data_IF_972811585745
#
_entry.id   IF_972811585745
#
_cell.length_a   1.000
_cell.length_b   1.000
_cell.length_c   1.000
_cell.angle_alpha   90.00
_cell.angle_beta   90.00
_cell.angle_gamma   90.00
#
_symmetry.space_group_name_H-M   'P 1'
#
loop_
_entity.id
_entity.type
_entity.pdbx_description
1 polymer ?
#
# COMPACT_ATOMS: atom_id res chain seq x y z
N UNK A 1 41.83 -7.23 0.57
CA UNK A 1 40.83 -7.65 -0.04
C UNK A 1 39.40 -7.41 1.46
N UNK A 2 39.83 -7.28 2.25
CA UNK A 2 38.85 -7.03 3.23
C UNK A 2 38.10 -5.54 2.72
N UNK A 3 38.73 -4.46 2.50
CA UNK A 3 37.73 -3.10 1.95
C UNK A 3 36.52 -3.39 0.61
N UNK A 4 37.04 -4.55 -0.01
CA UNK A 4 35.90 -5.07 -1.03
C UNK A 4 34.70 -5.55 -0.27
N UNK A 5 34.86 -5.99 0.69
CA UNK A 5 33.37 -6.93 1.29
C UNK A 5 33.16 -5.38 1.92
N UNK A 6 33.24 -4.71 2.29
CA UNK A 6 32.77 -3.16 2.88
C UNK A 6 32.21 -2.11 2.03
N UNK A 7 32.36 -2.13 0.53
CA UNK A 7 31.55 -2.07 -0.71
C UNK A 7 30.41 -2.76 -0.99
N UNK A 8 30.61 -3.71 -0.63
CA UNK A 8 29.77 -4.48 -1.35
C UNK A 8 28.65 -4.47 0.10
N UNK A 9 28.83 -4.34 1.20
CA UNK A 9 27.38 -4.28 2.10
C UNK A 9 27.27 -2.50 1.59
N UNK A 10 27.50 -1.62 1.66
CA UNK A 10 27.14 -0.12 1.26
C UNK A 10 26.43 -0.14 0.62
N UNK A 11 26.04 -1.23 -0.66
CA UNK A 11 24.99 -0.98 -1.59
C UNK A 11 24.23 -1.93 -1.58
N UNK A 12 23.92 -2.71 -0.96
CA UNK A 12 22.62 -2.96 -0.40
C UNK A 12 21.39 -2.33 0.50
N UNK A 13 21.93 -0.94 1.35
CA UNK A 13 20.91 0.16 1.85
C UNK A 13 19.61 1.02 1.27
N UNK A 14 19.83 0.43 -0.21
CA UNK A 14 18.64 0.83 -0.84
C UNK A 14 17.58 -0.18 -1.14
N UNK A 15 17.28 -1.15 0.31
CA UNK A 15 15.57 -1.94 -0.07
C UNK A 15 14.57 -1.07 0.20
N UNK A 16 13.87 -0.52 -1.02
CA UNK A 16 12.80 0.26 -1.00
C UNK A 16 11.38 -1.05 -0.95
N UNK A 17 10.39 -0.41 -0.25
CA UNK A 17 9.56 -1.75 -0.03
C UNK A 17 8.88 -2.70 -0.95
N UNK A 18 9.03 -3.77 -1.04
CA UNK A 18 8.29 -3.77 -2.58
C UNK A 18 7.00 -4.39 -1.65
N UNK A 19 6.02 -3.68 -2.71
CA UNK A 19 4.55 -4.50 -2.53
C UNK A 19 4.32 -5.21 -3.41
N UNK A 20 2.96 -5.77 -3.33
CA UNK A 20 3.10 -7.34 -3.92
C UNK A 20 1.65 -6.25 -5.34
N UNK A 21 1.49 -5.02 -5.11
CA UNK A 21 0.58 -4.49 -5.94
C UNK A 21 1.38 -3.68 -6.74
N UNK A 22 1.57 -3.02 -8.12
CA UNK A 22 1.91 -2.26 -8.89
C UNK A 22 1.55 -0.39 -8.20
N UNK A 23 2.60 0.49 -8.25
CA UNK A 23 2.74 2.05 -7.14
C UNK A 23 1.19 2.18 -8.64
N UNK A 24 0.72 2.35 -9.41
CA UNK A 24 -0.25 2.93 -10.42
C UNK A 24 -1.08 2.32 -9.08
N UNK A 25 -1.45 1.27 -9.02
CA UNK A 25 -2.74 0.90 -8.73
C UNK A 25 -3.18 1.42 -7.06
N UNK A 26 -2.06 1.60 -6.32
CA UNK A 26 -1.92 2.69 -4.96
C UNK A 26 -2.39 4.06 -5.68
N UNK A 27 -1.86 4.62 -6.55
CA UNK A 27 -2.18 6.26 -6.73
C UNK A 27 -3.72 6.10 -7.23
N UNK A 28 -4.17 4.87 -8.36
CA UNK A 28 -5.72 5.13 -8.61
C UNK A 28 -6.59 4.85 -7.26
N UNK A 29 -6.11 4.31 -6.60
CA UNK A 29 -7.05 3.93 -5.26
C UNK A 29 -7.06 5.23 -4.59
N UNK A 30 -6.30 5.78 -4.36
CA UNK A 30 -5.80 7.21 -3.30
C UNK A 30 -6.81 7.96 -3.78
N UNK A 31 -6.30 8.44 -4.99
CA UNK A 31 -6.71 9.25 -6.24
C UNK A 31 -8.90 8.92 -6.52
N UNK A 32 -9.16 7.41 -6.37
CA UNK A 32 -10.11 7.55 -6.10
C UNK A 32 -11.32 7.57 -5.25
N UNK A 33 -10.53 7.21 -3.79
CA UNK A 33 -10.83 7.75 -2.43
C UNK A 33 -11.05 8.76 -2.10
N UNK A 34 -10.13 9.75 -2.49
CA UNK A 34 -10.17 11.56 -2.51
C UNK A 34 -11.26 12.09 -3.03
N UNK A 35 -11.78 11.51 -4.28
CA UNK A 35 -13.00 12.11 -5.17
C UNK A 35 -14.09 11.91 -4.61
N UNK A 36 -14.28 10.47 -3.75
CA UNK A 36 -15.41 10.47 -3.25
C UNK A 36 -16.23 10.71 -2.21
N UNK A 37 -17.58 11.35 -2.25
CA UNK A 37 -18.10 12.15 -1.33
C UNK A 37 -17.68 11.55 0.30
N UNK A 38 -18.06 9.88 0.16
CA UNK A 38 -18.21 9.50 1.06
C UNK A 38 -17.13 9.47 2.71
N UNK A 39 -15.93 9.81 1.78
CA UNK A 39 -14.64 9.58 2.26
C UNK A 39 -14.00 11.29 2.31
N UNK A 40 -14.57 11.97 1.96
CA UNK A 40 -14.30 13.40 2.01
C UNK A 40 -13.52 13.98 3.65
N UNK A 41 -14.27 13.56 4.55
CA UNK A 41 -14.13 13.57 6.11
C UNK A 41 -12.61 13.13 6.33
N UNK A 42 -12.26 11.81 5.62
CA UNK A 42 -11.04 11.12 5.92
C UNK A 42 -9.83 11.29 5.55
N UNK A 43 -9.10 11.62 6.90
CA UNK A 43 -7.17 11.86 6.23
C UNK A 43 -7.01 10.87 4.81
N UNK A 44 -6.05 11.51 4.12
CA UNK A 44 -5.15 11.23 3.38
C UNK A 44 -4.25 9.67 4.03
N UNK A 45 -3.96 10.01 5.38
CA UNK A 45 -3.08 8.62 5.59
C UNK A 45 -3.97 7.60 5.87
N UNK A 46 -5.05 7.79 6.54
CA UNK A 46 -6.19 6.81 6.60
C UNK A 46 -6.78 6.03 5.22
N UNK A 47 -6.75 7.24 4.10
CA UNK A 47 -7.30 6.52 3.14
C UNK A 47 -5.83 5.35 2.05
N UNK A 48 -4.76 6.04 2.66
CA UNK A 48 -3.14 5.45 2.14
C UNK A 48 -3.61 3.78 2.85
N UNK A 49 -3.38 4.40 4.40
CA UNK A 49 -3.78 2.68 4.33
C UNK A 49 -4.81 1.70 4.50
N UNK A 50 -5.97 2.25 4.24
CA UNK A 50 -6.98 1.64 3.42
C UNK A 50 -6.53 0.87 2.16
N UNK A 51 -5.87 1.53 1.01
CA UNK A 51 -5.89 1.47 -0.26
C UNK A 51 -4.64 0.28 -0.15
N UNK A 52 -3.19 0.43 0.63
CA UNK A 52 -2.45 -0.31 1.11
C UNK A 52 -2.85 -1.96 1.83
N UNK A 53 -4.22 -1.96 2.48
CA UNK A 53 -4.97 -2.98 2.96
C UNK A 53 -5.33 -3.82 2.03
N UNK A 54 -6.32 -3.35 1.04
CA UNK A 54 -7.29 -3.44 -0.06
C UNK A 54 -6.52 -4.15 -1.10
N UNK A 55 -5.44 -3.59 -1.27
CA UNK A 55 -4.49 -4.24 -2.35
C UNK A 55 -3.53 -5.57 -2.17
N UNK A 56 -2.96 -4.97 -0.80
CA UNK A 56 -2.81 -6.54 -0.29
C UNK A 56 -3.27 -7.61 -0.33
N UNK A 57 -4.64 -7.59 0.48
CA UNK A 57 -5.70 -8.22 0.09
C UNK A 57 -6.06 -8.82 -0.92
N UNK A 58 -6.24 -8.42 -1.92
CA UNK A 58 -6.28 -8.77 -3.51
C UNK A 58 -4.96 -9.35 -4.40
N UNK A 59 -3.74 -8.75 -3.79
CA UNK A 59 -3.29 -9.23 -4.49
C UNK A 59 -2.46 -10.61 -3.92
N UNK A 60 -2.06 -10.73 -2.39
CA UNK A 60 -1.34 -11.36 -1.66
C UNK A 60 -2.91 -12.42 -1.61
N UNK A 61 -3.84 -12.44 -1.31
CA UNK A 61 -4.63 -13.03 -0.40
C UNK A 61 -5.65 -13.66 -1.81
N UNK A 62 -5.49 -13.22 -2.95
CA UNK A 62 -6.42 -13.73 -4.00
C UNK A 62 -7.97 -13.48 -3.28
N UNK A 63 -8.29 -12.19 -2.19
CA UNK A 63 -9.43 -12.14 -1.95
C UNK A 63 -10.61 -11.15 -2.96
N UNK A 64 -11.39 -11.34 -2.62
CA UNK A 64 -12.87 -10.50 -3.56
C UNK A 64 -12.43 -9.13 -3.44
N UNK A 65 -12.54 -7.93 -4.26
CA UNK A 65 -12.46 -6.65 -4.30
C UNK A 65 -13.70 -5.83 -3.37
N UNK A 66 -14.80 -6.04 -3.13
CA UNK A 66 -15.61 -5.88 -2.51
C UNK A 66 -15.15 -6.36 -0.84
N UNK A 67 -15.01 -7.78 -0.97
CA UNK A 67 -14.82 -8.37 0.45
C UNK A 67 -13.27 -7.34 1.29
N UNK A 68 -12.50 -6.96 0.03
CA UNK A 68 -11.04 -6.43 0.56
C UNK A 68 -11.41 -5.51 1.08
N UNK A 69 -11.83 -4.42 0.10
CA UNK A 69 -12.49 -3.27 0.45
C UNK A 69 -13.40 -2.84 1.68
N UNK A 70 -14.46 -3.78 1.61
CA UNK A 70 -15.15 -3.63 3.41
C UNK A 70 -14.56 -4.11 4.58
N UNK A 71 -13.91 -5.06 4.23
CA UNK A 71 -12.79 -5.17 5.39
C UNK A 71 -11.86 -4.40 5.74
N UNK A 72 -11.22 -3.73 5.09
CA UNK A 72 -10.03 -2.88 5.22
C UNK A 72 -10.80 -1.76 5.32
N UNK A 73 -12.26 -1.16 4.85
CA UNK A 73 -12.72 -0.26 5.31
C UNK A 73 -12.99 0.00 6.87
N UNK A 74 -13.47 -1.04 7.10
CA UNK A 74 -13.90 -1.42 8.46
C UNK A 74 -12.54 -1.25 9.63
N UNK A 75 -11.65 -1.65 8.91
CA UNK A 75 -10.27 -1.81 9.94
C UNK A 75 -9.43 0.08 9.67
N UNK A 76 -9.93 0.53 9.06
CA UNK A 76 -8.63 2.08 8.78
C UNK A 76 -9.94 3.24 8.90
N UNK A 77 -11.56 3.16 9.07
CA UNK A 77 -12.44 4.25 8.81
C UNK A 77 -13.28 4.05 9.89
N UNK A 78 -13.36 3.33 10.65
CA UNK A 78 -14.28 2.83 12.18
C UNK A 78 -13.28 2.95 13.37
#
# INVERSE_FOLDING_TARGET
MKIFLILIFLMFSFVESATSYPESQMEDCISSALSNPATKSISKDLITNYCDCALKAIFDENKDIRESGYECAKKNFN
#
